data_IF_785908045839
#
_entry.id   IF_785908045839
#
_cell.length_a   1.000
_cell.length_b   1.000
_cell.length_c   1.000
_cell.angle_alpha   90.00
_cell.angle_beta   90.00
_cell.angle_gamma   90.00
#
_symmetry.space_group_name_H-M   'P 1'
#
loop_
_entity.id
_entity.type
_entity.pdbx_description
1 polymer ?
#
# COMPACT_ATOMS: atom_id res chain seq x y z
N UNK A 1 55.85 -18.34 -36.08
CA UNK A 1 54.91 -16.89 -35.75
C UNK A 1 53.82 -18.22 -34.57
N UNK A 2 54.68 -18.61 -33.44
CA UNK A 2 54.26 -19.30 -32.57
C UNK A 2 53.76 -18.56 -31.64
N UNK A 3 52.26 -18.32 -31.11
CA UNK A 3 51.76 -17.18 -30.03
C UNK A 3 52.42 -18.17 -28.85
N UNK A 4 53.12 -17.56 -28.15
CA UNK A 4 52.87 -18.06 -26.85
C UNK A 4 52.52 -18.10 -25.75
N UNK A 5 52.44 -19.70 -25.35
CA UNK A 5 51.35 -20.26 -23.77
C UNK A 5 51.27 -18.41 -23.33
N UNK A 6 52.09 -17.89 -22.93
CA UNK A 6 51.84 -16.69 -21.82
C UNK A 6 50.69 -15.50 -23.08
N UNK A 7 50.83 -15.45 -23.91
CA UNK A 7 50.00 -14.73 -25.06
C UNK A 7 48.62 -15.48 -24.66
N UNK A 8 48.08 -16.70 -25.14
CA UNK A 8 47.05 -17.53 -25.37
C UNK A 8 46.27 -17.27 -23.73
N UNK A 9 47.45 -17.43 -22.32
CA UNK A 9 46.52 -17.24 -21.54
C UNK A 9 46.42 -15.58 -20.96
N UNK A 10 46.72 -14.54 -21.35
CA UNK A 10 46.86 -13.19 -21.43
C UNK A 10 45.49 -13.16 -22.39
N UNK A 11 44.68 -13.20 -23.27
CA UNK A 11 43.77 -13.77 -24.01
C UNK A 11 42.74 -14.51 -23.17
N UNK A 12 42.99 -15.28 -22.98
CA UNK A 12 41.89 -15.58 -21.72
C UNK A 12 41.47 -14.86 -20.66
N UNK A 13 42.34 -14.47 -19.70
CA UNK A 13 42.64 -13.86 -18.85
C UNK A 13 41.57 -12.44 -19.34
N UNK A 14 41.95 -11.83 -20.59
CA UNK A 14 41.41 -10.21 -20.70
C UNK A 14 39.92 -11.11 -21.31
N UNK A 15 39.44 -12.01 -22.09
CA UNK A 15 38.54 -12.34 -22.32
C UNK A 15 37.59 -13.04 -21.04
N UNK A 16 37.81 -13.22 -20.15
CA UNK A 16 36.91 -13.51 -18.78
C UNK A 16 37.02 -11.91 -18.14
N UNK A 17 37.74 -11.37 -18.17
CA UNK A 17 37.43 -10.17 -17.47
C UNK A 17 36.06 -9.06 -18.74
N UNK A 18 36.66 -9.58 -19.91
CA UNK A 18 35.41 -8.60 -20.56
C UNK A 18 34.14 -9.32 -20.29
N UNK A 19 34.09 -10.94 -20.25
CA UNK A 19 33.17 -11.73 -19.69
C UNK A 19 32.36 -10.64 -18.80
N UNK A 20 33.37 -10.63 -17.75
CA UNK A 20 32.70 -10.44 -16.35
C UNK A 20 32.34 -8.83 -16.35
N UNK A 21 33.25 -7.78 -17.34
CA UNK A 21 32.37 -6.69 -17.52
C UNK A 21 30.58 -6.25 -18.30
N UNK A 22 31.01 -7.36 -19.43
CA UNK A 22 29.27 -7.23 -20.26
C UNK A 22 28.82 -7.81 -19.33
N UNK A 23 28.82 -9.17 -18.12
CA UNK A 23 27.93 -9.31 -17.46
C UNK A 23 27.80 -8.61 -16.53
N UNK A 24 28.06 -7.59 -16.03
CA UNK A 24 28.75 -6.37 -14.77
C UNK A 24 27.13 -5.42 -15.27
N UNK A 25 27.05 -5.35 -16.67
CA UNK A 25 25.81 -4.30 -17.45
C UNK A 25 24.55 -5.08 -17.35
N UNK A 26 23.56 -4.25 -16.85
CA UNK A 26 21.83 -4.55 -16.69
C UNK A 26 21.60 -3.53 -17.57
N UNK A 27 20.52 -3.81 -18.49
CA UNK A 27 19.26 -3.44 -18.79
C UNK A 27 18.35 -3.40 -18.09
N UNK A 28 17.74 -2.39 -17.95
CA UNK A 28 16.71 -2.34 -17.00
C UNK A 28 15.59 -1.87 -17.55
N UNK A 29 14.37 -2.63 -18.21
CA UNK A 29 12.83 -2.11 -18.92
C UNK A 29 12.52 -0.71 -18.32
N UNK A 30 11.92 -0.20 -19.44
CA UNK A 30 11.00 1.27 -19.16
C UNK A 30 10.37 0.72 -17.99
N UNK A 31 9.62 -0.13 -17.97
CA UNK A 31 8.24 0.08 -16.97
C UNK A 31 9.06 -1.59 -15.44
N UNK A 32 10.13 -1.79 -15.82
CA UNK A 32 10.69 -2.19 -14.35
C UNK A 32 11.42 -1.33 -13.09
N UNK A 33 12.01 -2.14 -11.83
CA UNK A 33 12.86 -1.90 -11.20
C UNK A 33 14.07 -2.85 -10.90
N UNK A 34 15.21 -2.58 -10.64
CA UNK A 34 15.93 -3.43 -10.42
C UNK A 34 16.39 -3.65 -8.64
N UNK A 35 15.30 -4.56 -8.37
CA UNK A 35 16.07 -4.79 -7.13
C UNK A 35 17.55 -5.33 -6.72
N UNK A 36 18.35 -4.69 -6.15
CA UNK A 36 19.66 -5.34 -5.71
C UNK A 36 19.53 -6.21 -4.49
N UNK A 37 20.67 -7.11 -4.44
CA UNK A 37 20.72 -8.15 -3.48
C UNK A 37 22.13 -8.08 -3.78
N UNK A 38 22.89 -7.62 -2.13
CA UNK A 38 24.52 -7.67 -2.54
C UNK A 38 24.52 -9.45 -1.55
N UNK A 39 25.26 -10.20 -2.37
CA UNK A 39 25.97 -11.29 -1.77
C UNK A 39 27.22 -11.04 -0.78
N UNK A 40 27.86 -10.36 -0.43
CA UNK A 40 28.92 -10.27 0.11
C UNK A 40 28.83 -9.07 1.15
N UNK A 41 29.06 -8.82 2.63
CA UNK A 41 29.44 -7.64 3.57
C UNK A 41 29.05 -8.39 4.74
N UNK A 42 29.07 -7.39 5.59
CA UNK A 42 27.95 -7.70 7.03
C UNK A 42 27.02 -7.79 6.74
N UNK A 43 26.50 -8.81 7.60
CA UNK A 43 25.23 -9.67 8.60
C UNK A 43 24.46 -8.29 8.88
N UNK A 44 23.20 -8.34 8.35
CA UNK A 44 21.75 -7.67 8.31
C UNK A 44 22.11 -7.21 9.94
N UNK A 45 21.79 -5.84 10.14
CA UNK A 45 21.48 -5.54 12.26
C UNK A 45 20.10 -5.99 12.16
N UNK A 46 19.62 -6.58 13.17
CA UNK A 46 18.73 -6.92 13.29
C UNK A 46 17.54 -7.54 12.68
N UNK A 47 15.92 -7.81 13.20
CA UNK A 47 15.20 -8.41 11.78
C UNK A 47 13.96 -7.27 10.86
N UNK A 48 15.04 -6.94 10.28
CA UNK A 48 14.83 -6.16 9.14
C UNK A 48 15.73 -6.56 7.83
N UNK A 49 14.69 -7.43 7.20
CA UNK A 49 15.21 -8.15 5.99
C UNK A 49 15.92 -7.04 4.55
N UNK A 50 16.04 -5.73 4.96
CA UNK A 50 16.15 -4.52 4.08
C UNK A 50 17.78 -3.77 4.52
N UNK A 51 18.48 -3.82 3.89
CA UNK A 51 20.05 -3.39 4.07
C UNK A 51 20.16 -1.89 3.59
N UNK A 52 20.00 -0.61 4.82
CA UNK A 52 20.73 0.35 4.56
C UNK A 52 21.76 0.93 4.44
N UNK A 53 22.55 0.37 5.00
CA UNK A 53 23.95 1.08 5.21
C UNK A 53 25.01 0.13 3.83
N UNK A 54 24.32 -0.78 3.00
CA UNK A 54 25.03 -1.17 2.04
C UNK A 54 25.94 -2.61 2.91
N UNK A 55 25.00 -2.92 3.99
CA UNK A 55 25.01 -4.55 4.51
C UNK A 55 24.60 -5.63 3.41
N UNK A 56 24.94 -6.86 3.45
CA UNK A 56 24.72 -7.83 2.85
C UNK A 56 22.87 -8.31 2.54
N UNK A 57 22.88 -8.69 1.98
CA UNK A 57 21.07 -8.57 1.47
C UNK A 57 20.63 -7.41 0.38
N UNK A 58 18.76 -7.56 0.83
CA UNK A 58 18.34 -6.75 -0.41
C UNK A 58 18.79 -4.86 -0.31
N UNK A 59 19.02 -4.44 -1.08
CA UNK A 59 19.53 -2.87 -0.86
C UNK A 59 18.45 -2.27 -0.79
N UNK A 60 18.28 -0.88 0.03
CA UNK A 60 17.41 -0.08 -0.27
C UNK A 60 17.04 1.01 -1.39
N UNK A 61 18.08 0.96 -2.16
CA UNK A 61 18.47 1.43 -3.20
C UNK A 61 18.32 0.83 -4.42
N UNK A 62 17.14 1.07 -5.43
CA UNK A 62 16.85 0.44 -6.18
C UNK A 62 17.58 0.87 -7.72
N UNK A 63 17.39 -0.07 -8.45
CA UNK A 63 18.05 0.65 -10.19
C UNK A 63 17.13 0.98 -11.24
N UNK A 64 16.88 2.46 -11.15
CA UNK A 64 15.90 2.73 -12.02
C UNK A 64 15.86 2.49 -13.77
N UNK A 65 15.12 2.46 -14.39
CA UNK A 65 14.77 1.94 -15.56
C UNK A 65 16.15 2.68 -16.53
N UNK A 66 16.68 1.65 -17.35
CA UNK A 66 17.67 2.01 -18.46
C UNK A 66 19.25 1.05 -18.37
N UNK A 67 20.47 1.36 -18.65
CA UNK A 67 21.64 0.80 -18.91
C UNK A 67 22.31 0.93 -17.53
N UNK A 68 22.27 0.19 -16.43
CA UNK A 68 23.21 0.37 -15.12
C UNK A 68 24.63 -0.46 -14.97
N UNK A 69 25.23 -0.14 -14.25
CA UNK A 69 26.40 -1.36 -14.03
C UNK A 69 26.19 -1.40 -12.74
N UNK A 70 26.45 -2.93 -12.27
CA UNK A 70 26.55 -3.49 -10.91
C UNK A 70 27.63 -4.80 -11.11
N UNK A 71 28.26 -4.84 -10.50
CA UNK A 71 29.64 -6.27 -10.19
C UNK A 71 28.82 -7.29 -10.16
N UNK A 72 28.10 -8.02 -10.90
CA UNK A 72 27.76 -9.32 -11.27
C UNK A 72 28.38 -10.17 -9.94
N UNK A 73 29.34 -10.44 -9.60
CA UNK A 73 29.74 -11.16 -8.43
C UNK A 73 29.46 -10.59 -7.15
N UNK A 74 29.26 -9.54 -6.76
CA UNK A 74 29.56 -8.88 -5.55
C UNK A 74 27.82 -8.63 -5.66
N UNK A 75 27.01 -8.14 -6.52
CA UNK A 75 25.56 -7.48 -6.25
C UNK A 75 24.70 -8.94 -7.64
N UNK A 76 23.38 -9.07 -6.78
CA UNK A 76 22.92 -9.82 -7.93
C UNK A 76 21.32 -8.82 -8.00
N UNK A 77 21.29 -8.71 -9.47
CA UNK A 77 19.78 -7.94 -9.97
C UNK A 77 18.93 -8.44 -10.39
N UNK A 78 17.47 -8.53 -9.67
CA UNK A 78 16.47 -9.37 -10.40
C UNK A 78 15.44 -8.13 -10.66
N UNK A 79 14.43 -8.27 -11.95
CA UNK A 79 14.01 -7.24 -12.19
C UNK A 79 12.50 -7.24 -12.49
N UNK A 80 12.03 -6.64 -11.86
CA UNK A 80 10.25 -6.49 -11.18
C UNK A 80 9.76 -5.41 -11.78
N UNK A 81 8.59 -5.79 -12.05
CA UNK A 81 7.68 -4.33 -13.11
C UNK A 81 7.15 -3.82 -12.28
N UNK A 82 7.28 -2.51 -12.41
CA UNK A 82 6.33 -1.26 -11.77
C UNK A 82 4.83 -1.60 -11.06
N UNK A 83 4.47 -1.10 -10.23
CA UNK A 83 3.24 -1.49 -9.83
C UNK A 83 2.27 -0.50 -10.54
N UNK A 84 1.44 -1.36 -11.30
CA UNK A 84 0.46 -1.16 -12.29
C UNK A 84 -1.05 -1.52 -11.32
N UNK A 85 -1.84 -0.72 -11.11
CA UNK A 85 -3.00 -0.20 -10.64
C UNK A 85 -4.31 -0.27 -11.59
N UNK A 86 -4.62 -0.89 -12.10
CA UNK A 86 -5.87 -0.81 -13.51
C UNK A 86 -6.51 -0.10 -12.72
N UNK A 87 -7.08 0.66 -14.24
CA UNK A 87 -8.61 1.61 -13.81
C UNK A 87 -9.63 0.48 -13.44
N UNK A 88 -10.57 1.40 -12.17
CA UNK A 88 -11.72 0.61 -11.43
C UNK A 88 -11.49 -0.23 -10.80
N UNK A 89 -10.13 -0.50 -10.15
CA UNK A 89 -9.46 -1.33 -9.27
C UNK A 89 -8.74 -0.37 -8.18
N UNK A 90 -8.25 -1.02 -7.23
CA UNK A 90 -7.73 -0.43 -5.64
C UNK A 90 -6.41 -1.41 -5.51
N UNK A 91 -5.13 -0.23 -5.04
CA UNK A 91 -4.34 -1.66 -5.05
C UNK A 91 -4.07 -1.59 -3.43
N UNK A 92 -4.25 -2.84 -2.44
CA UNK A 92 -3.67 -2.87 -1.21
C UNK A 92 -2.14 -2.82 -1.26
N UNK A 93 -2.01 -1.91 -0.60
CA UNK A 93 -0.34 -2.27 0.08
C UNK A 93 -0.34 -2.49 1.52
N UNK A 94 0.78 -3.44 1.53
CA UNK A 94 1.59 -4.44 2.79
C UNK A 94 3.16 -4.25 2.94
N UNK A 95 3.41 -2.73 4.17
CA UNK A 95 4.71 -3.61 4.33
C UNK A 95 5.17 -4.23 5.20
N UNK A 96 6.24 -4.96 4.34
CA UNK A 96 7.00 -6.17 5.28
C UNK A 96 8.13 -5.48 6.22
N UNK A 97 8.43 -4.09 5.84
CA UNK A 97 9.61 -3.29 6.90
C UNK A 97 8.91 -2.33 7.54
N UNK A 98 9.49 -1.62 8.31
CA UNK A 98 8.90 -0.56 9.30
C UNK A 98 9.07 -1.15 10.85
N UNK A 99 8.65 -0.26 11.59
CA UNK A 99 8.39 -0.65 13.05
C UNK A 99 6.83 -2.05 13.42
N UNK A 100 7.32 -2.88 14.35
CA UNK A 100 6.02 -3.41 14.79
C UNK A 100 4.57 -2.73 14.58
N UNK A 101 3.79 -3.34 14.89
CA UNK A 101 2.62 -2.32 14.20
C UNK A 101 2.32 -2.36 16.14
N UNK A 102 1.53 -1.48 16.76
CA UNK A 102 0.92 -1.39 18.19
C UNK A 102 0.19 -2.41 18.32
N UNK A 103 0.00 -2.50 19.76
CA UNK A 103 -0.75 -3.88 20.05
C UNK A 103 -2.34 -3.45 20.07
N UNK A 104 -3.20 -3.79 19.20
CA UNK A 104 -4.79 -3.70 19.33
C UNK A 104 -5.00 -3.24 17.91
N UNK A 105 -3.73 -2.68 16.95
CA UNK A 105 -4.41 -1.73 15.64
C UNK A 105 -4.06 -2.66 14.74
N UNK A 106 -5.07 -2.75 13.53
CA UNK A 106 -5.19 -3.75 12.63
C UNK A 106 -4.71 -3.15 11.23
N UNK A 107 -4.15 -2.56 11.02
CA UNK A 107 -3.72 -1.50 9.94
C UNK A 107 -2.83 -0.39 10.35
N UNK A 108 -1.38 -0.20 9.74
CA UNK A 108 -0.22 0.75 9.85
C UNK A 108 -0.70 2.43 10.00
N UNK A 109 -0.33 3.21 10.63
CA UNK A 109 -0.51 4.65 10.46
C UNK A 109 0.29 5.14 9.38
N UNK A 110 -0.52 6.08 8.54
CA UNK A 110 -0.09 6.80 7.38
C UNK A 110 0.52 8.06 7.73
N UNK A 111 0.95 8.30 7.01
CA UNK A 111 1.84 10.15 7.02
C UNK A 111 1.50 10.34 5.40
N UNK A 112 1.10 11.87 4.85
CA UNK A 112 1.27 12.33 4.20
C UNK A 112 2.28 12.14 3.30
N UNK A 113 3.92 12.07 4.19
CA UNK A 113 5.04 12.40 3.35
C UNK A 113 5.24 10.65 2.67
N UNK A 114 4.72 9.79 2.88
CA UNK A 114 4.76 8.53 2.50
C UNK A 114 3.82 8.90 1.10
N UNK A 115 3.38 9.21 0.56
CA UNK A 115 2.99 9.44 -0.31
C UNK A 115 2.16 8.17 -1.20
N UNK A 116 2.89 7.92 -2.39
CA UNK A 116 2.43 6.48 -3.09
C UNK A 116 3.78 5.23 -2.37
N UNK A 117 4.15 5.12 -1.26
CA UNK A 117 5.09 4.34 -0.48
C UNK A 117 6.80 4.01 -1.88
N UNK A 118 7.21 5.36 -2.93
CA UNK A 118 7.72 5.05 -3.84
C UNK A 118 9.64 5.04 -3.31
N UNK A 119 9.22 5.92 -2.09
CA UNK A 119 10.63 6.39 -1.64
C UNK A 119 10.64 5.69 -0.02
N UNK A 120 11.23 4.78 0.20
CA UNK A 120 11.77 3.60 1.46
C UNK A 120 12.55 4.41 2.10
N UNK A 121 13.14 5.01 1.65
CA UNK A 121 13.91 5.70 2.80
C UNK A 121 13.27 6.73 3.48
N UNK A 122 12.45 7.83 3.15
CA UNK A 122 11.55 8.66 3.78
C UNK A 122 10.67 7.42 4.60
N UNK A 123 9.99 6.62 3.93
CA UNK A 123 8.92 5.61 4.44
C UNK A 123 9.54 5.01 6.25
N UNK A 124 10.44 5.07 6.20
CA UNK A 124 11.36 4.24 7.35
C UNK A 124 11.91 5.33 7.91
N UNK A 125 12.16 6.37 8.08
CA UNK A 125 13.20 7.59 8.68
C UNK A 125 11.96 8.44 9.32
N UNK A 126 10.79 8.62 8.52
CA UNK A 126 9.36 8.75 9.17
C UNK A 126 8.75 7.68 10.02
N UNK A 127 9.25 6.73 10.24
CA UNK A 127 8.64 5.95 11.81
C UNK A 127 7.61 5.12 10.74
N UNK A 128 7.65 4.43 9.37
CA UNK A 128 6.55 3.78 8.96
C UNK A 128 6.43 2.68 9.54
N UNK A 129 5.51 1.69 9.64
CA UNK A 129 4.85 0.64 10.51
C UNK A 129 4.59 -0.70 9.24
N UNK A 130 5.44 -2.02 10.08
CA UNK A 130 4.76 -2.60 9.22
C UNK A 130 3.24 -3.50 9.22
N UNK A 131 3.02 -4.07 8.36
CA UNK A 131 1.42 -4.45 8.03
C UNK A 131 0.56 -3.99 6.74
N UNK A 132 -0.37 -3.98 7.27
CA UNK A 132 -1.38 -3.44 5.94
C UNK A 132 -1.23 -1.74 6.24
N UNK A 133 -1.09 -1.32 5.51
CA UNK A 133 -1.23 -0.12 5.19
C UNK A 133 -2.69 0.78 5.29
N UNK A 134 -3.48 1.83 5.73
CA UNK A 134 -4.64 2.32 5.80
C UNK A 134 -4.90 3.10 4.49
N UNK A 135 -4.02 3.64 3.38
CA UNK A 135 -4.13 3.89 2.04
C UNK A 135 -4.11 3.19 1.19
N UNK A 136 -5.08 3.28 0.03
CA UNK A 136 -4.98 2.41 -1.47
C UNK A 136 -4.78 3.17 -2.30
N UNK A 137 -3.71 2.20 -3.02
CA UNK A 137 -3.83 3.32 -4.06
C UNK A 137 -4.49 3.15 -5.26
N UNK A 138 -4.29 4.51 -5.71
CA UNK A 138 -5.79 5.21 -6.71
C UNK A 138 -5.91 3.80 -7.46
N UNK A 139 -6.60 3.71 -8.49
CA UNK A 139 -7.25 3.42 -10.15
C UNK A 139 -6.35 4.16 -10.79
N UNK A 140 -5.38 3.52 -11.49
CA UNK A 140 -4.51 3.93 -12.38
C UNK A 140 -3.29 4.37 -12.39
N UNK A 141 -3.06 3.96 -10.48
CA UNK A 141 -1.51 4.30 -9.89
C UNK A 141 -0.49 3.90 -10.62
N UNK A 142 0.79 4.16 -11.32
CA UNK A 142 1.65 3.72 -11.69
C UNK A 142 2.63 4.36 -11.07
N UNK A 143 3.78 3.42 -10.22
CA UNK A 143 4.96 3.65 -9.23
C UNK A 143 6.04 2.84 -9.07
N UNK A 144 7.02 3.34 -8.88
CA UNK A 144 8.08 2.49 -8.71
C UNK A 144 8.64 1.83 -6.98
N UNK A 145 7.54 1.12 -6.61
CA UNK A 145 7.44 0.73 -5.20
C UNK A 145 8.38 -0.60 -5.20
N UNK A 146 8.90 -0.01 -3.72
CA UNK A 146 10.06 -1.50 -3.55
C UNK A 146 9.70 -2.90 -2.78
N UNK A 147 10.37 -3.72 -4.33
CA UNK A 147 9.46 -5.03 -4.42
C UNK A 147 9.70 -5.60 -3.14
N UNK A 148 10.89 -5.75 -2.16
CA UNK A 148 11.03 -6.52 -0.83
C UNK A 148 10.31 -5.84 0.02
N UNK A 149 10.02 -4.42 0.05
CA UNK A 149 9.73 -3.71 1.15
C UNK A 149 8.34 -3.66 1.61
N UNK A 150 7.53 -3.57 0.12
CA UNK A 150 6.13 -3.58 -0.06
C UNK A 150 5.74 -4.71 -1.08
N UNK A 151 4.33 -5.34 -0.43
CA UNK A 151 3.71 -5.77 -1.24
C UNK A 151 2.49 -5.21 -1.67
N UNK A 152 2.16 -5.19 -2.91
CA UNK A 152 1.08 -4.28 -3.48
C UNK A 152 -0.14 -5.74 -4.48
N UNK A 153 -1.13 -5.57 -3.38
CA UNK A 153 -2.26 -6.45 -4.14
C UNK A 153 -3.34 -6.23 -4.62
N UNK A 154 -2.94 -6.28 -6.01
CA UNK A 154 -4.08 -5.97 -6.85
C UNK A 154 -4.99 -7.17 -7.46
N UNK A 155 -5.98 -7.20 -8.20
CA UNK A 155 -7.08 -7.95 -8.85
C UNK A 155 -6.30 -8.85 -9.84
N UNK A 156 -5.48 -8.20 -10.49
CA UNK A 156 -5.05 -8.83 -11.72
C UNK A 156 -3.37 -9.85 -11.52
N UNK A 157 -2.60 -9.01 -10.37
CA UNK A 157 -1.56 -9.79 -9.65
C UNK A 157 -0.40 -9.10 -8.03
N UNK A 158 -0.24 -9.36 -7.77
CA UNK A 158 0.25 -9.45 -6.24
C UNK A 158 1.72 -9.11 -6.76
N UNK A 159 2.22 -7.64 -6.64
CA UNK A 159 3.72 -7.23 -7.23
C UNK A 159 4.35 -6.95 -5.86
N UNK A 160 5.55 -7.79 -5.60
CA UNK A 160 6.63 -7.47 -4.73
C UNK A 160 7.01 -9.29 -4.24
N UNK A 161 8.22 -9.21 -3.17
CA UNK A 161 8.72 -10.50 -3.26
C UNK A 161 8.25 -11.09 -1.81
N UNK A 162 7.74 -11.63 -1.72
CA UNK A 162 6.75 -12.33 -0.29
C UNK A 162 8.39 -12.85 0.29
N UNK A 163 8.86 -12.01 2.02
CA UNK A 163 10.31 -12.34 2.41
C UNK A 163 9.88 -13.56 3.88
N UNK A 164 8.84 -13.59 4.07
CA UNK A 164 8.08 -14.50 5.18
C UNK A 164 8.34 -16.27 4.44
N UNK A 165 8.82 -16.87 4.97
CA UNK A 165 9.07 -18.26 4.66
C UNK A 165 7.65 -19.01 4.12
N UNK A 166 6.81 -18.84 4.48
CA UNK A 166 5.05 -19.17 4.76
C UNK A 166 4.60 -18.76 3.07
N UNK A 167 4.84 -17.59 2.73
CA UNK A 167 4.41 -17.06 1.66
C UNK A 167 5.21 -17.19 1.03
N UNK A 168 6.18 -17.03 0.59
CA UNK A 168 7.55 -17.71 -0.05
C UNK A 168 7.30 -18.99 -0.77
N UNK A 169 6.95 -19.92 0.22
CA UNK A 169 6.35 -21.60 -0.07
C UNK A 169 5.32 -21.34 -1.03
N UNK A 170 4.18 -20.46 -1.00
CA UNK A 170 3.25 -20.81 -1.49
C UNK A 170 3.56 -20.03 -2.77
N UNK A 171 4.03 -19.17 -2.92
CA UNK A 171 4.57 -18.46 -4.39
C UNK A 171 5.02 -19.43 -4.90
N UNK A 172 6.20 -20.21 -4.45
CA UNK A 172 6.70 -21.18 -5.53
C UNK A 172 5.94 -22.56 -5.85
N UNK A 173 4.74 -22.62 -5.07
CA UNK A 173 4.52 -23.87 -5.23
C UNK A 173 3.31 -23.79 -6.33
N UNK A 174 2.75 -22.61 -6.17
CA UNK A 174 1.24 -22.21 -7.01
C UNK A 174 1.49 -20.76 -8.26
N UNK A 175 3.02 -20.76 -8.60
CA UNK A 175 3.20 -20.19 -9.61
C UNK A 175 3.17 -19.07 -9.68
N UNK A 176 1.74 -18.39 -8.83
CA UNK A 176 1.71 -17.01 -8.52
C UNK A 176 0.69 -16.70 -7.24
N UNK A 177 1.23 -15.17 -6.42
CA UNK A 177 0.85 -14.87 -5.54
C UNK A 177 -0.85 -14.28 -5.90
N UNK A 178 -1.85 -14.03 -5.31
CA UNK A 178 -2.93 -13.66 -5.78
C UNK A 178 -3.51 -13.55 -4.42
N UNK A 179 -3.87 -12.68 -4.82
CA UNK A 179 -5.43 -11.95 -3.21
C UNK A 179 -5.83 -12.72 -2.27
N UNK A 180 -6.21 -14.15 -2.97
CA UNK A 180 -6.65 -14.90 -2.31
C UNK A 180 -6.00 -15.60 -1.10
N UNK A 181 -4.59 -15.37 -1.73
CA UNK A 181 -3.65 -16.11 -0.52
C UNK A 181 -3.45 -15.00 0.89
N UNK A 182 -4.14 -14.18 0.53
CA UNK A 182 -4.00 -12.75 1.62
C UNK A 182 -5.58 -12.74 2.00
N UNK A 183 -6.55 -14.01 2.05
CA UNK A 183 -7.81 -13.82 2.45
C UNK A 183 -8.93 -12.70 1.79
N UNK A 184 -8.54 -11.85 0.72
CA UNK A 184 -9.34 -10.79 0.11
C UNK A 184 -10.11 -11.83 -1.01
N UNK A 185 -10.99 -11.23 -1.28
CA UNK A 185 -11.91 -11.15 -2.63
C UNK A 185 -11.89 -10.61 -3.96
N UNK A 186 -12.41 -10.55 -4.80
CA UNK A 186 -12.12 -9.84 -5.91
C UNK A 186 -13.16 -8.38 -5.93
N UNK A 187 -14.31 -8.86 -5.24
CA UNK A 187 -14.99 -7.27 -4.94
C UNK A 187 -14.65 -6.56 -4.08
N UNK A 188 -13.31 -6.92 -3.43
CA UNK A 188 -12.61 -5.82 -2.15
C UNK A 188 -11.74 -5.16 -2.90
N UNK A 189 -11.27 -5.24 -4.08
CA UNK A 189 -10.31 -4.62 -4.90
C UNK A 189 -11.20 -3.98 -5.64
N UNK A 190 -12.25 -3.80 -5.97
CA UNK A 190 -12.75 -2.92 -6.99
C UNK A 190 -13.25 -1.79 -6.21
N UNK A 191 -12.97 -0.70 -7.42
CA UNK A 191 -14.03 0.74 -6.91
C UNK A 191 -15.72 0.94 -6.38
N UNK A 192 -15.90 0.92 -5.11
CA UNK A 192 -17.36 0.47 -5.26
C UNK A 192 -17.87 1.94 -5.28
N UNK A 193 -18.73 1.93 -6.40
CA UNK A 193 -19.15 3.77 -6.58
C UNK A 193 -20.73 3.00 -6.05
N UNK A 194 -21.26 4.08 -5.41
CA UNK A 194 -22.92 4.06 -4.42
C UNK A 194 -23.06 4.82 -5.95
N UNK A 195 -24.15 4.51 -7.02
CA UNK A 195 -25.17 5.29 -7.64
C UNK A 195 -26.67 4.46 -7.85
N UNK A 196 -27.41 5.26 -8.10
CA UNK A 196 -28.53 4.83 -7.96
C UNK A 196 -28.96 3.91 -9.16
N UNK A 197 -29.59 2.87 -9.27
CA UNK A 197 -29.44 1.36 -9.77
C UNK A 197 -30.84 1.61 -10.76
N UNK A 198 -30.61 1.33 -11.98
CA UNK A 198 -32.50 0.97 -12.72
C UNK A 198 -32.76 -0.52 -12.32
N UNK A 199 -34.11 -0.61 -12.26
CA UNK A 199 -34.82 -1.58 -12.25
C UNK A 199 -34.80 -2.48 -13.08
N UNK A 200 -35.25 -3.55 -13.63
CA UNK A 200 -35.81 -4.08 -15.09
C UNK A 200 -37.13 -3.23 -15.39
N UNK A 201 -37.76 -2.75 -14.24
CA UNK A 201 -39.23 -2.04 -14.77
C UNK A 201 -38.91 -0.70 -14.82
N UNK A 202 -37.96 -0.32 -15.17
CA UNK A 202 -37.69 1.20 -15.41
C UNK A 202 -37.46 1.85 -14.40
N UNK A 203 -37.82 1.64 -12.77
CA UNK A 203 -37.98 2.17 -11.83
C UNK A 203 -36.47 2.58 -11.28
N UNK A 204 -35.78 3.82 -10.81
CA UNK A 204 -34.38 3.96 -10.51
C UNK A 204 -34.72 3.56 -9.05
N UNK A 205 -34.07 2.76 -8.41
CA UNK A 205 -33.78 3.19 -7.13
C UNK A 205 -32.43 3.28 -6.33
N UNK A 206 -32.79 4.48 -5.48
CA UNK A 206 -31.81 5.23 -4.46
C UNK A 206 -30.83 4.21 -4.01
N UNK A 207 -29.70 4.17 -4.01
CA UNK A 207 -28.97 2.59 -3.35
C UNK A 207 -28.19 3.81 -2.29
N UNK A 208 -28.30 3.06 -0.62
CA UNK A 208 -27.60 3.67 -0.13
C UNK A 208 -26.40 2.59 0.49
N UNK A 209 -25.02 3.29 0.92
CA UNK A 209 -23.72 2.66 0.97
C UNK A 209 -23.59 2.90 2.99
N UNK A 210 -23.30 1.53 3.06
CA UNK A 210 -23.35 0.71 4.16
C UNK A 210 -21.33 0.43 4.63
N UNK A 211 -20.77 1.83 5.64
CA UNK A 211 -19.45 1.51 5.60
C UNK A 211 -19.50 0.67 7.17
N UNK A 212 -19.11 -0.19 7.41
CA UNK A 212 -18.89 -0.97 8.88
C UNK A 212 -16.79 -0.33 9.04
N UNK A 213 -16.17 -0.03 9.90
CA UNK A 213 -14.88 0.04 10.18
C UNK A 213 -14.63 -0.80 11.54
N UNK A 214 -13.48 -1.68 10.90
CA UNK A 214 -13.03 -2.41 12.24
C UNK A 214 -11.94 -2.51 12.97
N UNK A 215 -11.82 -0.78 12.73
CA UNK A 215 -10.86 0.17 13.51
C UNK A 215 -10.88 1.31 14.34
N UNK A 216 -10.42 1.93 15.35
CA UNK A 216 -11.27 3.02 15.92
C UNK A 216 -11.77 2.49 17.53
N UNK A 217 -11.99 3.98 18.61
CA UNK A 217 -12.01 3.85 19.48
C UNK A 217 -13.51 2.93 19.75
N UNK A 218 -13.71 1.94 20.46
CA UNK A 218 -14.82 1.35 21.13
C UNK A 218 -16.48 2.30 20.90
N UNK A 219 -17.61 2.08 20.32
CA UNK A 219 -18.79 2.85 20.66
C UNK A 219 -19.08 3.09 22.12
N UNK A 220 -19.22 3.83 22.58
CA UNK A 220 -19.66 4.23 24.30
C UNK A 220 -21.24 3.01 24.31
N UNK A 221 -21.40 2.71 25.66
CA UNK A 221 -22.96 2.29 25.67
C UNK A 221 -23.86 2.56 25.72
N UNK A 222 -24.84 2.20 24.89
CA UNK A 222 -25.93 2.88 23.78
C UNK A 222 -26.00 3.08 23.00
N UNK A 223 -24.75 2.70 22.23
CA UNK A 223 -24.55 3.63 20.51
C UNK A 223 -24.63 2.79 19.65
N UNK A 224 -25.64 2.53 18.96
CA UNK A 224 -25.93 1.38 17.83
C UNK A 224 -24.90 1.41 16.97
N UNK A 225 -24.50 2.92 16.26
CA UNK A 225 -23.62 3.37 15.03
C UNK A 225 -22.98 4.68 15.37
N UNK A 226 -21.82 4.54 14.74
CA UNK A 226 -20.71 5.89 15.17
C UNK A 226 -21.28 6.95 13.82
N UNK A 227 -21.14 8.22 14.04
CA UNK A 227 -20.84 9.22 13.32
C UNK A 227 -20.04 10.22 13.84
N UNK A 228 -19.27 10.94 13.07
CA UNK A 228 -18.23 11.51 13.39
C UNK A 228 -18.51 12.99 13.96
N UNK A 229 -17.82 12.89 15.45
CA UNK A 229 -18.04 14.23 16.16
C UNK A 229 -19.39 13.86 17.01
N UNK A 230 -20.59 12.58 16.67
CA UNK A 230 -20.90 12.24 17.36
C UNK A 230 -22.14 13.20 17.69
N UNK A 231 -23.16 13.42 18.85
CA UNK A 231 -24.33 14.26 18.25
C UNK A 231 -24.00 15.56 19.17
N UNK A 232 -22.91 16.16 19.67
CA UNK A 232 -22.99 17.04 20.21
C UNK A 232 -23.38 18.32 19.38
N UNK A 233 -23.27 18.28 18.52
CA UNK A 233 -24.17 19.20 17.27
C UNK A 233 -25.77 19.10 17.60
N UNK A 234 -26.29 17.90 17.69
CA UNK A 234 -27.90 18.08 17.82
C UNK A 234 -28.11 18.63 19.22
N UNK A 235 -27.20 17.90 20.26
CA UNK A 235 -27.23 18.61 21.62
C UNK A 235 -27.52 20.48 21.29
N UNK A 236 -26.41 21.04 20.92
CA UNK A 236 -26.21 22.19 20.95
C UNK A 236 -27.44 23.23 20.34
N UNK A 237 -27.93 22.67 19.28
CA UNK A 237 -28.85 22.22 18.31
C UNK A 237 -30.54 22.78 18.78
N UNK A 238 -30.78 21.64 20.23
CA UNK A 238 -32.27 21.47 20.49
C UNK A 238 -31.22 22.46 21.96
N UNK A 239 -30.39 22.98 22.25
CA UNK A 239 -30.65 23.82 23.59
C UNK A 239 -30.63 25.37 22.87
N UNK A 240 -30.43 25.65 21.14
CA UNK A 240 -30.77 26.79 20.82
C UNK A 240 -32.13 27.04 20.69
N UNK A 241 -32.79 25.69 19.75
CA UNK A 241 -34.17 25.17 19.61
C UNK A 241 -35.31 25.43 20.90
N UNK A 242 -34.44 25.31 21.78
CA UNK A 242 -35.31 25.05 23.37
C UNK A 242 -35.15 26.89 23.71
N UNK A 243 -34.40 28.23 23.85
CA UNK A 243 -34.09 29.34 23.49
C UNK A 243 -35.16 30.15 22.32
N UNK A 244 -35.30 29.68 21.52
CA UNK A 244 -35.78 30.46 19.87
C UNK A 244 -36.89 29.27 19.21
N UNK A 245 -37.81 29.70 19.13
CA UNK A 245 -38.86 28.06 18.61
C UNK A 245 -38.85 28.31 17.14
N UNK A 246 -37.93 26.94 17.06
CA UNK A 246 -37.23 26.67 15.85
C UNK A 246 -37.94 25.36 15.35
N UNK A 247 -38.66 25.20 14.52
CA UNK A 247 -39.21 24.31 13.97
C UNK A 247 -38.75 22.63 13.64
N UNK A 248 -39.27 21.68 14.32
CA UNK A 248 -38.44 20.77 13.82
C UNK A 248 -38.09 20.06 12.57
N UNK A 249 -38.74 20.58 12.38
CA UNK A 249 -38.28 20.78 10.24
C UNK A 249 -36.58 21.40 10.01
N UNK A 250 -36.44 21.93 10.88
CA UNK A 250 -35.07 22.66 10.45
C UNK A 250 -34.00 21.42 11.15
N UNK A 251 -34.37 21.46 12.14
CA UNK A 251 -33.47 20.27 13.08
C UNK A 251 -33.26 19.53 12.36
N UNK A 252 -34.06 18.65 11.59
CA UNK A 252 -34.32 17.74 10.51
C UNK A 252 -33.10 17.59 9.77
N UNK A 253 -33.65 19.27 8.54
CA UNK A 253 -32.41 19.53 7.47
C UNK A 253 -31.65 19.77 8.11
N UNK A 254 -30.76 20.31 9.27
CA UNK A 254 -29.69 20.64 9.73
C UNK A 254 -29.30 19.41 9.83
N UNK A 255 -29.76 18.31 10.15
CA UNK A 255 -29.19 16.89 10.47
C UNK A 255 -28.37 16.27 9.24
N UNK A 256 -29.29 16.31 7.89
CA UNK A 256 -29.27 15.71 7.16
C UNK A 256 -28.54 16.51 6.01
N UNK A 257 -28.00 17.75 6.28
CA UNK A 257 -27.24 18.55 5.54
C UNK A 257 -26.08 18.79 6.72
N UNK A 258 -25.53 18.57 7.73
CA UNK A 258 -24.49 18.66 8.59
C UNK A 258 -23.46 17.43 8.11
N UNK A 259 -22.44 17.57 7.94
CA UNK A 259 -21.34 16.99 7.81
C UNK A 259 -21.37 16.39 6.53
N UNK A 260 -21.77 17.18 5.43
CA UNK A 260 -21.42 16.88 3.72
C UNK A 260 -19.94 16.83 3.57
N UNK A 261 -19.27 18.02 4.15
CA UNK A 261 -17.84 18.46 4.29
C UNK A 261 -16.90 17.14 4.45
N UNK A 262 -17.36 16.58 5.48
CA UNK A 262 -16.60 15.77 5.67
C UNK A 262 -16.78 14.27 5.22
N UNK A 263 -17.46 13.79 4.15
CA UNK A 263 -17.55 12.75 3.31
C UNK A 263 -16.56 12.17 3.07
N UNK A 264 -15.19 13.13 2.36
CA UNK A 264 -13.92 12.86 2.24
C UNK A 264 -13.56 11.94 2.85
N UNK A 265 -14.00 11.88 4.45
CA UNK A 265 -12.51 11.07 5.37
C UNK A 265 -13.02 9.61 5.09
N UNK A 266 -14.23 9.24 4.68
CA UNK A 266 -15.00 8.05 4.35
C UNK A 266 -13.63 7.02 3.07
N UNK A 267 -13.11 8.07 2.12
CA UNK A 267 -12.36 7.17 1.57
C UNK A 267 -10.87 7.59 1.93
N UNK A 268 -10.33 8.54 3.50
CA UNK A 268 -9.56 8.68 3.73
C UNK A 268 -9.35 7.82 5.14
N UNK A 269 -8.97 6.80 4.91
CA UNK A 269 -8.87 5.99 6.34
C UNK A 269 -7.93 6.79 7.52
N UNK A 270 -7.02 7.50 6.85
CA UNK A 270 -6.27 8.24 8.46
C UNK A 270 -6.86 9.26 8.61
N UNK A 271 -8.03 9.78 7.98
CA UNK A 271 -8.84 11.27 8.06
C UNK A 271 -9.97 10.87 8.82
N UNK A 272 -10.37 10.11 8.12
CA UNK A 272 -11.50 9.26 9.71
C UNK A 272 -11.32 9.19 11.03
N UNK A 273 -9.92 8.43 11.12
CA UNK A 273 -9.44 8.08 12.38
C UNK A 273 -8.97 9.60 13.51
N UNK A 274 -8.54 10.76 12.54
CA UNK A 274 -8.17 11.93 13.08
C UNK A 274 -9.06 12.35 13.64
N UNK A 275 -10.40 12.12 12.78
CA UNK A 275 -11.73 13.08 13.43
C UNK A 275 -12.18 12.30 14.58
N UNK A 276 -12.07 11.25 15.22
CA UNK A 276 -12.22 10.49 16.38
C UNK A 276 -13.44 9.14 15.79
N UNK A 277 -12.46 8.93 14.85
CA UNK A 277 -13.64 7.44 13.75
C UNK A 277 -13.91 6.26 14.45
N UNK A 278 -15.09 5.84 14.91
CA UNK A 278 -14.93 4.77 15.98
C UNK A 278 -15.09 3.51 15.37
N UNK A 279 -14.97 2.65 15.90
CA UNK A 279 -15.41 0.89 15.59
C UNK A 279 -16.91 0.79 15.07
N UNK A 280 -16.99 -0.12 14.06
CA UNK A 280 -18.45 -0.54 13.73
C UNK A 280 -19.18 0.50 12.24
N UNK A 281 -20.74 0.05 12.68
CA UNK A 281 -21.64 0.35 11.55
C UNK A 281 -21.42 2.11 11.46
N UNK A 282 -21.03 2.69 10.89
CA UNK A 282 -21.22 4.07 10.27
C UNK A 282 -22.40 4.99 9.85
N UNK A 283 -23.15 5.86 10.57
CA UNK A 283 -24.52 5.74 9.76
C UNK A 283 -24.45 7.53 8.83
N UNK A 284 -23.31 7.87 8.74
CA UNK A 284 -23.00 9.34 8.37
C UNK A 284 -23.97 9.20 7.12
N UNK A 285 -24.49 10.16 5.84
CA UNK A 285 -25.01 9.77 4.89
C UNK A 285 -24.11 10.33 3.75
N UNK A 286 -23.57 9.55 3.17
CA UNK A 286 -22.87 9.66 1.71
C UNK A 286 -23.96 9.97 0.89
N UNK A 287 -24.19 11.76 0.56
CA UNK A 287 -24.63 12.20 -0.27
C UNK A 287 -23.59 12.17 -1.80
#
# INVERSE_FOLDING_TARGET
>A
MIFDVETWSLFILAAGVLILLLASIYSIGPTQIGLVRKRLGAKLPGDNPLAFRGEAGYQAQLLMPGLRFKFCLVFAVTKHPWVQVPAGQIGVVIAQVGQPLPIGAKSAVYKPEFGNFSDLNTFIDKGGQKGVQRPVLSPGTLAPIHPAAFLVITKPEVFGQPISSDLSTIAHKKGDLSYKAFGLEERQLEVTRISPHPTEAGRVLDMIGVVTTLEGEPLPAGDIASRLGGFKDIEALETVAAASSTTDARLIETILGNQNDKHSAYQDFQRFLELGGKIGLQHDPLL
#
